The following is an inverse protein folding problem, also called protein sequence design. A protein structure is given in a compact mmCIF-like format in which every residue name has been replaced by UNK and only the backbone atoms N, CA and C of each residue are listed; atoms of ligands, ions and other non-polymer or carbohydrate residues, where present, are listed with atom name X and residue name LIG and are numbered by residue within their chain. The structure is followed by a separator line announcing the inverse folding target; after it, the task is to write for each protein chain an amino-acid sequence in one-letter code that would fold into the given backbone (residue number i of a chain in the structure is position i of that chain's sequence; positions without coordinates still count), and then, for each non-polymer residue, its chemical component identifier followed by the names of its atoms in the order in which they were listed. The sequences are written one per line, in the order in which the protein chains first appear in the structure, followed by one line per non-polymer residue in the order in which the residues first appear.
data_IF_519519621474
#
_entry.id   IF_519519621474
#
_cell.length_a   1.000
_cell.length_b   1.000
_cell.length_c   1.000
_cell.angle_alpha   90.00
_cell.angle_beta   90.00
_cell.angle_gamma   90.00
#
_symmetry.space_group_name_H-M   'P 1'
#
loop_
_entity.id
_entity.type
_entity.pdbx_description
1 polymer ?
#
# COMPACT_ATOMS: atom_id res chain seq x y z
N UNK A 1 -4.58 -20.24 -26.42
CA UNK A 1 -4.36 -21.49 -26.17
C UNK A 1 -5.72 -22.15 -24.88
N UNK A 2 -5.60 -21.54 -24.24
CA UNK A 2 -6.55 -21.81 -23.28
C UNK A 2 -8.12 -21.78 -23.56
N UNK A 3 -8.37 -20.72 -23.35
CA UNK A 3 -9.72 -20.60 -24.02
C UNK A 3 -10.20 -21.36 -25.71
N UNK A 4 -9.09 -21.84 -26.14
CA UNK A 4 -9.79 -22.91 -27.64
C UNK A 4 -10.35 -24.52 -26.93
N UNK A 5 -9.80 -24.88 -26.17
CA UNK A 5 -10.37 -26.21 -25.32
C UNK A 5 -12.05 -25.99 -25.08
N UNK A 6 -12.40 -24.28 -24.48
CA UNK A 6 -13.43 -24.45 -23.97
C UNK A 6 -14.11 -24.24 -25.36
N UNK A 7 -13.64 -23.63 -26.38
CA UNK A 7 -14.91 -23.80 -27.84
C UNK A 7 -15.25 -24.45 -28.34
N UNK A 8 -14.57 -25.67 -27.95
CA UNK A 8 -14.85 -26.89 -28.85
C UNK A 8 -15.85 -28.10 -27.36
N UNK A 9 -16.71 -27.25 -26.66
CA UNK A 9 -17.50 -27.74 -25.72
C UNK A 9 -18.42 -26.66 -25.12
N UNK A 10 -19.99 -27.18 -25.34
CA UNK A 10 -21.45 -26.37 -24.85
C UNK A 10 -21.83 -26.28 -23.38
N UNK A 11 -20.52 -27.05 -22.69
CA UNK A 11 -21.33 -27.19 -21.57
C UNK A 11 -20.83 -25.94 -21.04
N UNK A 12 -21.58 -25.15 -19.66
CA UNK A 12 -21.29 -24.19 -19.07
C UNK A 12 -20.18 -23.68 -18.77
N UNK A 13 -19.67 -22.59 -17.79
CA UNK A 13 -18.44 -22.67 -17.59
C UNK A 13 -18.60 -21.36 -16.26
N UNK A 14 -17.84 -21.76 -15.15
CA UNK A 14 -17.44 -21.22 -13.91
C UNK A 14 -16.18 -20.80 -14.05
N UNK A 15 -16.73 -19.01 -14.38
CA UNK A 15 -15.20 -18.54 -14.58
C UNK A 15 -15.23 -17.90 -12.82
N UNK A 16 -13.66 -18.02 -12.26
CA UNK A 16 -13.19 -17.61 -10.82
C UNK A 16 -11.84 -17.17 -10.90
N UNK A 17 -11.67 -16.80 -12.08
CA UNK A 17 -10.29 -15.75 -12.37
C UNK A 17 -10.36 -14.35 -11.57
N UNK A 18 -11.50 -13.79 -11.87
CA UNK A 18 -12.45 -12.59 -11.10
C UNK A 18 -12.03 -11.50 -12.62
N UNK A 19 -12.09 -10.27 -12.44
CA UNK A 19 -12.74 -9.55 -13.36
C UNK A 19 -11.99 -8.92 -14.51
N UNK A 20 -10.10 -9.34 -14.26
CA UNK A 20 -9.50 -8.95 -15.29
C UNK A 20 -9.69 -9.59 -16.63
N UNK A 21 -9.33 -10.83 -16.45
CA UNK A 21 -9.89 -11.67 -17.49
C UNK A 21 -10.93 -11.82 -18.17
N UNK A 22 -11.70 -11.29 -17.91
CA UNK A 22 -13.59 -11.44 -18.40
C UNK A 22 -13.60 -11.42 -19.76
N UNK A 23 -12.70 -9.91 -20.11
CA UNK A 23 -13.12 -9.90 -21.49
C UNK A 23 -12.41 -10.80 -22.30
N UNK A 24 -11.44 -11.33 -22.15
CA UNK A 24 -10.72 -12.52 -23.40
C UNK A 24 -11.24 -13.79 -23.18
N UNK A 25 -12.90 -14.05 -22.24
CA UNK A 25 -13.65 -14.91 -22.58
C UNK A 25 -15.18 -14.71 -22.94
N UNK A 26 -15.09 -13.34 -22.81
CA UNK A 26 -16.55 -12.54 -22.98
C UNK A 26 -16.35 -11.96 -24.94
N UNK A 27 -15.15 -12.05 -25.10
CA UNK A 27 -15.19 -11.72 -26.67
C UNK A 27 -15.42 -12.64 -27.82
N UNK A 28 -16.07 -14.31 -27.45
CA UNK A 28 -16.16 -14.62 -28.30
C UNK A 28 -18.15 -14.74 -27.79
N UNK A 29 -19.45 -14.31 -28.67
CA UNK A 29 -20.37 -14.32 -28.30
C UNK A 29 -21.00 -15.47 -27.83
N UNK A 30 -20.56 -17.50 -28.81
CA UNK A 30 -20.67 -18.00 -27.90
C UNK A 30 -20.44 -18.80 -26.71
N UNK A 31 -19.11 -18.23 -26.26
CA UNK A 31 -18.91 -18.44 -25.06
C UNK A 31 -19.89 -17.51 -24.22
N UNK A 32 -19.86 -16.71 -24.55
CA UNK A 32 -20.53 -14.93 -23.62
C UNK A 32 -21.45 -15.69 -22.96
N UNK A 33 -22.62 -16.50 -23.70
CA UNK A 33 -23.69 -16.87 -23.41
C UNK A 33 -23.63 -18.17 -22.57
N UNK A 34 -22.59 -19.30 -21.75
CA UNK A 34 -22.19 -19.90 -21.28
C UNK A 34 -21.20 -19.49 -19.70
N UNK A 35 -21.14 -18.46 -20.15
CA UNK A 35 -19.98 -17.90 -18.90
C UNK A 35 -21.19 -17.60 -17.25
N UNK A 36 -20.34 -18.39 -16.18
CA UNK A 36 -20.78 -17.87 -15.06
C UNK A 36 -19.65 -16.98 -14.35
N UNK A 37 -19.92 -15.87 -13.98
CA UNK A 37 -18.44 -14.84 -13.82
C UNK A 37 -19.07 -14.75 -12.47
N UNK A 38 -17.42 -15.45 -11.47
CA UNK A 38 -18.05 -15.03 -10.17
C UNK A 38 -17.05 -13.74 -9.98
N UNK A 39 -17.43 -12.55 -9.26
CA UNK A 39 -16.55 -10.74 -9.34
C UNK A 39 -16.48 -10.82 -8.05
N UNK A 40 -15.87 -9.67 -7.70
CA UNK A 40 -16.08 -8.71 -6.66
C UNK A 40 -17.45 -7.98 -6.56
N UNK A 41 -18.09 -7.96 -5.42
CA UNK A 41 -19.64 -6.91 -5.34
C UNK A 41 -18.74 -5.62 -4.83
N UNK A 42 -18.62 -5.30 -6.40
CA UNK A 42 -17.88 -4.02 -6.64
C UNK A 42 -18.58 -3.49 -8.01
N UNK A 43 -19.48 -2.09 -7.53
CA UNK A 43 -19.93 -1.22 -8.68
C UNK A 43 -19.01 -1.05 -9.82
N UNK A 44 -17.66 -1.03 -10.05
CA UNK A 44 -17.08 -1.13 -10.97
C UNK A 44 -16.57 -1.80 -12.21
N UNK A 45 -16.38 -3.29 -11.10
CA UNK A 45 -16.64 -4.79 -11.60
C UNK A 45 -17.66 -5.19 -12.16
N UNK A 46 -19.33 -4.74 -11.82
CA UNK A 46 -20.55 -5.03 -11.98
C UNK A 46 -20.52 -4.29 -13.40
N UNK A 47 -20.55 -2.62 -13.61
CA UNK A 47 -20.26 -2.13 -14.52
C UNK A 47 -19.87 -3.19 -15.60
N UNK A 48 -18.36 -3.45 -15.27
CA UNK A 48 -17.64 -4.07 -16.54
C UNK A 48 -18.17 -5.24 -17.06
N UNK A 49 -18.87 -6.11 -16.35
CA UNK A 49 -20.03 -7.10 -16.09
C UNK A 49 -21.15 -6.94 -17.30
N UNK A 50 -22.00 -6.11 -17.01
CA UNK A 50 -22.38 -4.81 -18.29
C UNK A 50 -22.38 -4.57 -19.25
N UNK A 51 -21.07 -3.98 -19.34
CA UNK A 51 -20.59 -3.40 -20.41
C UNK A 51 -19.82 -4.95 -21.59
N UNK A 52 -19.56 -6.41 -20.94
CA UNK A 52 -19.10 -7.29 -21.47
C UNK A 52 -20.40 -8.19 -21.63
N UNK A 53 -21.62 -7.39 -21.55
CA UNK A 53 -22.83 -8.62 -21.55
C UNK A 53 -23.03 -9.71 -21.03
N UNK A 54 -22.84 -9.33 -19.87
CA UNK A 54 -22.84 -10.87 -18.90
C UNK A 54 -23.75 -10.19 -17.60
N UNK A 55 -24.89 -10.47 -17.84
CA UNK A 55 -26.02 -10.24 -17.30
C UNK A 55 -26.63 -11.44 -16.03
N UNK A 56 -27.76 -10.69 -15.06
CA UNK A 56 -28.19 -11.73 -14.53
C UNK A 56 -28.00 -12.46 -13.76
N UNK A 57 -28.74 -13.84 -13.37
CA UNK A 57 -27.96 -15.13 -12.99
C UNK A 57 -26.56 -15.28 -13.46
N UNK A 58 -25.85 -15.00 -14.72
CA UNK A 58 -24.41 -15.09 -15.10
C UNK A 58 -23.53 -14.59 -14.03
N UNK A 59 -23.71 -13.26 -13.47
CA UNK A 59 -22.99 -12.68 -12.44
C UNK A 59 -22.93 -13.28 -11.15
N UNK A 60 -22.00 -13.64 -10.34
CA UNK A 60 -22.29 -13.98 -9.08
C UNK A 60 -21.25 -13.39 -8.33
N UNK A 61 -22.00 -12.23 -7.91
CA UNK A 61 -20.52 -10.96 -7.11
C UNK A 61 -20.98 -11.71 -5.62
N UNK A 62 -19.53 -11.96 -5.13
CA UNK A 62 -19.18 -12.80 -4.36
C UNK A 62 -17.99 -12.71 -3.35
N UNK A 63 -17.66 -12.04 -2.02
CA UNK A 63 -16.70 -12.12 -1.91
C UNK A 63 -15.77 -13.17 -0.93
N UNK A 64 -14.69 -13.93 -0.96
CA UNK A 64 -14.04 -14.91 -0.20
C UNK A 64 -13.46 -14.76 0.87
N UNK A 65 -13.38 -15.86 1.63
CA UNK A 65 -13.23 -16.69 1.45
C UNK A 65 -13.97 -17.95 1.01
N UNK A 66 -14.09 -18.95 0.36
CA UNK A 66 -14.96 -20.16 -0.16
C UNK A 66 -14.96 -21.36 0.19
N UNK A 67 -15.22 -22.36 0.52
CA UNK A 67 -15.46 -23.57 1.09
C UNK A 67 -15.59 -24.43 0.11
N UNK A 68 -14.88 -25.57 0.12
CA UNK A 68 -15.78 -26.78 -0.72
C UNK A 68 -17.32 -27.12 -1.22
N UNK A 69 -18.21 -26.96 0.35
CA UNK A 69 -19.26 -26.88 -0.20
C UNK A 69 -20.21 -25.84 -1.05
N UNK A 70 -19.38 -24.59 -0.61
CA UNK A 70 -20.21 -23.55 -1.52
C UNK A 70 -19.85 -23.74 -2.68
N UNK A 71 -18.63 -24.15 -3.32
CA UNK A 71 -17.84 -24.47 -4.62
C UNK A 71 -18.78 -25.12 -5.39
N UNK A 72 -18.84 -26.51 -4.67
CA UNK A 72 -20.02 -27.18 -4.96
C UNK A 72 -21.42 -26.53 -5.71
N UNK A 73 -21.90 -25.58 -4.41
CA UNK A 73 -23.27 -25.36 -4.80
C UNK A 73 -23.25 -24.65 -5.57
N UNK A 74 -22.31 -23.53 -6.18
CA UNK A 74 -21.88 -23.19 -7.16
C UNK A 74 -21.83 -23.05 -8.57
N UNK A 75 -20.83 -24.58 -8.85
CA UNK A 75 -21.21 -25.00 -9.62
C UNK A 75 -22.29 -26.01 -10.06
N UNK A 76 -23.01 -26.95 -9.38
CA UNK A 76 -24.16 -27.12 -9.52
C UNK A 76 -25.69 -26.24 -10.28
N UNK A 77 -25.42 -24.60 -9.29
CA UNK A 77 -26.56 -23.47 -9.86
C UNK A 77 -26.33 -23.38 -11.37
N UNK A 78 -24.67 -23.05 -11.36
CA UNK A 78 -24.73 -22.61 -12.82
C UNK A 78 -24.64 -24.21 -14.11
N UNK A 79 -24.54 -25.36 -13.52
CA UNK A 79 -25.14 -26.10 -13.88
C UNK A 79 -23.27 -26.40 -15.19
N UNK A 80 -22.32 -25.92 -14.52
CA UNK A 80 -20.91 -25.77 -14.71
C UNK A 80 -20.47 -27.36 -15.80
N UNK A 81 -20.20 -27.64 -16.39
CA UNK A 81 -19.26 -29.13 -17.07
C UNK A 81 -17.90 -28.15 -17.24
N UNK A 82 -17.37 -26.74 -16.69
CA UNK A 82 -16.03 -26.49 -16.45
C UNK A 82 -15.72 -25.52 -15.49
N UNK A 83 -14.61 -25.52 -14.76
CA UNK A 83 -14.22 -24.46 -13.47
C UNK A 83 -12.95 -23.93 -14.30
N UNK A 84 -12.81 -22.71 -14.41
CA UNK A 84 -11.70 -21.87 -14.70
C UNK A 84 -11.22 -20.93 -13.29
N UNK A 85 -9.79 -21.49 -13.22
CA UNK A 85 -9.57 -21.04 -12.03
C UNK A 85 -7.86 -20.41 -12.52
N UNK A 86 -7.40 -19.57 -11.32
CA UNK A 86 -5.58 -19.50 -11.51
C UNK A 86 -5.31 -20.30 -10.68
N UNK A 87 -4.02 -20.56 -10.80
CA UNK A 87 -3.21 -21.46 -9.68
C UNK A 87 -2.71 -20.04 -8.27
N UNK A 88 -3.36 -20.04 -7.59
CA UNK A 88 -3.55 -19.61 -6.38
C UNK A 88 -2.83 -19.90 -5.57
N UNK A 89 -1.55 -19.34 -4.27
CA UNK A 89 -2.02 -19.82 -3.25
C UNK A 89 -2.86 -19.89 -1.99
N UNK A 90 -2.92 -20.51 -0.85
CA UNK A 90 -3.50 -20.74 0.53
C UNK A 90 -4.77 -19.98 0.40
N UNK A 91 -4.29 -18.48 0.07
CA UNK A 91 -5.35 -17.29 0.29
C UNK A 91 -6.18 -17.35 -0.85
N UNK A 92 -6.02 -18.09 -2.04
CA UNK A 92 -6.82 -18.26 -3.33
C UNK A 92 -7.47 -19.33 -3.40
N UNK A 93 -8.04 -20.30 -2.31
CA UNK A 93 -9.00 -21.04 -2.30
C UNK A 93 -8.77 -22.10 -3.16
N UNK A 94 -7.41 -22.20 -3.93
CA UNK A 94 -7.29 -23.21 -5.06
C UNK A 94 -7.51 -24.44 -4.72
N UNK A 95 -7.73 -25.08 -3.06
CA UNK A 95 -7.70 -26.63 -2.70
C UNK A 95 -9.09 -26.65 -2.60
N UNK A 96 -9.88 -26.10 -2.16
CA UNK A 96 -10.78 -26.09 -1.91
C UNK A 96 -11.97 -26.29 -3.36
N UNK A 97 -11.57 -25.01 -4.41
CA UNK A 97 -12.08 -25.39 -5.67
C UNK A 97 -11.66 -26.73 -6.62
N UNK A 98 -10.48 -27.44 -6.55
CA UNK A 98 -10.42 -28.43 -6.97
C UNK A 98 -11.21 -29.57 -6.64
N UNK A 99 -11.00 -29.43 -5.55
CA UNK A 99 -11.88 -30.32 -4.28
C UNK A 99 -13.46 -30.34 -4.82
N UNK A 100 -14.14 -29.28 -5.21
CA UNK A 100 -14.87 -29.21 -5.46
C UNK A 100 -15.27 -29.63 -6.69
N UNK A 101 -14.36 -28.97 -7.66
CA UNK A 101 -14.56 -30.23 -9.03
C UNK A 101 -14.51 -31.01 -9.61
N UNK A 102 -13.70 -32.10 -8.32
CA UNK A 102 -13.47 -33.19 -8.30
C UNK A 102 -14.87 -33.91 -7.93
N UNK A 103 -15.56 -33.19 -6.67
CA UNK A 103 -16.77 -33.78 -6.19
C UNK A 103 -17.72 -33.80 -7.13
N UNK A 104 -18.16 -32.86 -7.81
CA UNK A 104 -19.13 -32.60 -8.67
C UNK A 104 -18.95 -33.24 -10.04
N UNK A 105 -17.81 -33.38 -10.67
CA UNK A 105 -17.36 -34.15 -11.44
C UNK A 105 -17.32 -33.03 -12.94
N UNK A 106 -16.54 -32.01 -12.67
CA UNK A 106 -16.32 -30.73 -13.66
C UNK A 106 -14.60 -30.73 -13.93
N UNK A 107 -15.05 -30.24 -15.08
CA UNK A 107 -13.27 -30.31 -16.02
C UNK A 107 -12.44 -28.78 -15.53
N UNK A 108 -11.43 -29.03 -15.24
CA UNK A 108 -10.57 -27.59 -14.74
C UNK A 108 -9.85 -27.28 -15.53
N UNK A 109 -9.73 -26.08 -15.91
CA UNK A 109 -8.92 -25.62 -16.79
C UNK A 109 -7.80 -24.39 -15.36
N UNK A 110 -6.80 -24.64 -15.72
CA UNK A 110 -6.05 -24.31 -14.45
C UNK A 110 -5.12 -22.60 -15.16
N UNK A 111 -5.49 -21.53 -15.24
CA UNK A 111 -4.26 -20.78 -15.78
C UNK A 111 -2.56 -20.43 -14.60
N UNK A 112 -1.94 -21.01 -15.67
CA UNK A 112 -0.37 -21.01 -14.73
C UNK A 112 -0.21 -19.51 -14.74
N UNK A 113 0.54 -19.56 -13.50
CA UNK A 113 1.16 -18.05 -13.71
C UNK A 113 2.25 -17.95 -14.10
N UNK A 114 2.81 -17.38 -15.46
CA UNK A 114 3.85 -17.25 -16.32
C UNK A 114 5.27 -17.47 -15.20
N UNK A 115 5.95 -18.39 -16.11
CA UNK A 115 7.12 -18.96 -15.87
C UNK A 115 8.10 -17.85 -15.55
N UNK A 116 8.49 -17.50 -14.44
CA UNK A 116 9.62 -16.31 -13.58
C UNK A 116 10.29 -17.10 -14.25
N UNK A 117 11.07 -16.19 -15.47
CA UNK A 117 12.58 -16.75 -15.48
C UNK A 117 13.39 -16.72 -14.40
N UNK A 118 14.19 -17.89 -14.22
CA UNK A 118 15.08 -17.78 -13.23
C UNK A 118 15.70 -16.61 -12.47
N UNK A 119 15.42 -16.15 -11.48
CA UNK A 119 15.78 -14.62 -11.01
C UNK A 119 17.23 -15.67 -10.03
N UNK A 120 18.12 -14.91 -10.20
CA UNK A 120 19.37 -14.62 -9.66
C UNK A 120 19.27 -14.69 -7.90
N UNK A 121 19.85 -15.69 -7.40
CA UNK A 121 19.95 -15.08 -5.80
C UNK A 121 20.04 -14.05 -5.52
N UNK A 122 19.98 -13.71 -4.16
CA UNK A 122 20.49 -12.21 -3.67
C UNK A 122 22.13 -12.13 -3.55
N UNK A 123 22.46 -13.17 -2.97
CA UNK A 123 23.96 -13.35 -3.04
C UNK A 123 24.49 -13.73 -4.68
N UNK A 124 23.83 -14.00 -5.26
CA UNK A 124 24.45 -13.84 -6.66
C UNK A 124 24.31 -12.56 -7.76
N UNK A 125 22.94 -11.85 -6.63
CA UNK A 125 22.76 -10.24 -7.45
C UNK A 125 24.00 -9.63 -6.86
N UNK A 126 24.35 -9.78 -5.44
CA UNK A 126 25.46 -8.91 -4.83
C UNK A 126 26.83 -8.85 -5.50
N UNK A 127 27.17 -10.24 -5.45
CA UNK A 127 28.66 -10.74 -6.03
C UNK A 127 28.51 -9.98 -7.91
N UNK A 128 27.50 -9.76 -8.63
CA UNK A 128 27.20 -9.60 -9.96
C UNK A 128 27.69 -7.82 -9.78
N UNK A 129 26.65 -7.21 -8.45
CA UNK A 129 27.10 -5.81 -8.77
C UNK A 129 28.36 -5.50 -7.85
N UNK A 130 29.07 -6.19 -7.04
CA UNK A 130 30.36 -6.18 -6.70
C UNK A 130 31.06 -6.15 -7.73
N UNK A 131 31.19 -7.06 -8.43
CA UNK A 131 32.05 -7.22 -9.90
C UNK A 131 32.05 -6.17 -10.74
N UNK A 132 31.13 -5.31 -10.92
CA UNK A 132 30.64 -4.31 -11.77
C UNK A 132 31.31 -2.81 -10.77
N UNK A 133 31.11 -3.02 -9.82
CA UNK A 133 31.61 -1.79 -9.05
C UNK A 133 33.13 -1.58 -8.96
N UNK A 134 33.77 -2.90 -9.45
CA UNK A 134 35.25 -3.07 -9.24
C UNK A 134 35.77 -2.85 -10.87
N UNK A 135 34.99 -2.79 -11.63
CA UNK A 135 35.20 -2.48 -13.05
C UNK A 135 34.79 -1.23 -13.61
N UNK A 136 34.42 -0.48 -13.28
CA UNK A 136 33.66 1.15 -13.75
C UNK A 136 34.02 1.55 -12.98
N UNK A 137 34.84 2.95 -13.28
CA UNK A 137 35.56 4.11 -12.42
C UNK A 137 34.42 5.07 -12.52
N UNK A 138 33.44 4.88 -13.55
CA UNK A 138 32.52 5.70 -14.43
C UNK A 138 31.01 5.62 -14.13
N UNK A 139 30.51 6.04 -12.98
CA UNK A 139 29.11 6.14 -13.00
C UNK A 139 28.26 6.45 -13.84
N UNK A 140 28.42 7.19 -14.92
CA UNK A 140 27.70 8.31 -15.84
C UNK A 140 27.08 7.07 -16.65
N UNK A 141 28.40 5.85 -17.12
CA UNK A 141 28.26 5.00 -18.34
C UNK A 141 27.10 4.07 -17.94
N UNK A 142 26.90 3.76 -16.61
CA UNK A 142 25.94 2.76 -15.79
C UNK A 142 24.62 3.18 -15.95
N UNK A 143 24.16 4.56 -16.04
CA UNK A 143 23.17 5.15 -16.00
C UNK A 143 22.57 5.38 -17.10
N UNK A 144 23.56 6.07 -18.19
CA UNK A 144 23.13 5.57 -19.68
C UNK A 144 22.54 4.18 -20.23
N UNK A 145 23.42 2.83 -19.90
CA UNK A 145 22.73 1.83 -20.45
C UNK A 145 21.78 1.47 -19.66
N UNK A 146 21.84 1.60 -17.97
CA UNK A 146 19.94 1.68 -17.97
C UNK A 146 18.55 2.52 -18.23
N UNK A 147 19.47 3.72 -18.44
CA UNK A 147 18.24 4.43 -19.19
C UNK A 147 18.52 3.56 -21.13
N UNK A 148 19.18 3.24 -21.48
CA UNK A 148 18.86 2.65 -22.81
C UNK A 148 18.10 1.45 -23.35
N UNK A 149 18.39 0.44 -22.00
CA UNK A 149 17.40 -0.66 -21.65
C UNK A 149 15.94 -0.33 -20.97
N UNK A 150 15.71 0.99 -20.03
CA UNK A 150 14.48 1.58 -20.33
C UNK A 150 13.54 1.61 -21.16
N UNK A 151 14.28 2.14 -22.06
CA UNK A 151 14.03 3.08 -23.55
C UNK A 151 13.54 1.98 -24.62
N UNK A 152 13.97 1.39 -24.61
CA UNK A 152 14.18 -0.13 -25.59
C UNK A 152 13.25 -1.07 -25.00
N UNK A 153 12.95 -1.31 -23.30
CA UNK A 153 11.67 -1.63 -22.76
C UNK A 153 10.19 -0.97 -23.30
N UNK A 154 10.45 0.41 -23.51
CA UNK A 154 9.29 1.34 -23.93
C UNK A 154 8.86 0.78 -25.46
N UNK A 155 10.10 1.18 -25.91
CA UNK A 155 9.85 0.98 -27.41
C UNK A 155 9.09 -0.47 -28.07
N UNK A 156 9.23 -1.67 -27.09
CA UNK A 156 8.97 -2.63 -27.98
C UNK A 156 7.26 -2.99 -27.54
N UNK A 157 6.75 -2.29 -26.65
CA UNK A 157 5.22 -2.12 -26.31
C UNK A 157 4.19 -0.80 -26.86
N UNK A 158 4.70 -0.16 -27.87
CA UNK A 158 4.05 0.70 -28.58
C UNK A 158 3.90 0.66 -29.83
N UNK A 159 3.31 -0.44 -30.60
CA UNK A 159 3.09 -0.65 -32.00
C UNK A 159 2.14 0.37 -32.57
N UNK A 160 2.83 1.19 -33.68
CA UNK A 160 2.05 2.68 -34.21
C UNK A 160 0.55 2.47 -34.38
N UNK A 161 -0.20 3.31 -33.50
CA UNK A 161 -1.27 3.85 -34.64
C UNK A 161 -1.76 5.05 -33.31
N UNK A 162 -1.81 6.24 -33.70
CA UNK A 162 -2.42 7.48 -33.43
C UNK A 162 -1.23 8.77 -33.36
N UNK A 163 -0.94 9.33 -34.03
CA UNK A 163 -0.40 10.40 -34.12
C UNK A 163 -0.89 11.22 -35.17
N UNK A 164 -2.38 11.62 -35.04
CA UNK A 164 -2.81 12.63 -35.54
C UNK A 164 -3.95 12.81 -35.19
N UNK A 165 -4.08 13.93 -34.11
CA UNK A 165 -5.24 14.58 -33.62
C UNK A 165 -5.26 14.59 -32.35
N UNK A 166 -4.48 15.25 -31.59
CA UNK A 166 -4.30 15.78 -30.45
C UNK A 166 -3.65 16.97 -29.73
N UNK A 167 -4.23 17.68 -30.81
CA UNK A 167 -3.62 19.28 -30.51
C UNK A 167 -5.31 20.41 -30.80
N UNK A 168 -5.52 19.91 -29.59
CA UNK A 168 -6.48 20.95 -28.85
C UNK A 168 -6.26 20.60 -27.24
N UNK A 169 -5.66 21.81 -27.12
CA UNK A 169 -5.69 22.59 -25.49
C UNK A 169 -6.40 21.52 -24.70
N UNK A 170 -5.03 20.93 -23.70
CA UNK A 170 -5.28 20.29 -22.59
C UNK A 170 -3.77 21.58 -22.12
N UNK A 171 -5.22 22.25 -21.07
CA UNK A 171 -4.50 22.44 -19.79
C UNK A 171 -3.78 21.79 -19.06
N UNK A 172 -2.55 21.55 -18.81
CA UNK A 172 -1.54 20.70 -18.17
C UNK A 172 -2.44 20.59 -16.61
N UNK A 173 -3.06 19.80 -15.96
CA UNK A 173 -3.37 19.61 -14.67
C UNK A 173 -2.57 19.52 -13.92
N UNK A 174 -2.18 20.52 -12.88
CA UNK A 174 -1.18 20.88 -11.69
C UNK A 174 -1.67 19.58 -10.54
N UNK A 175 -0.33 18.83 -10.72
CA UNK A 175 -0.53 17.63 -9.70
C UNK A 175 -0.15 18.00 -7.93
N UNK A 176 -0.81 17.93 -7.18
CA UNK A 176 -0.15 17.97 -5.40
C UNK A 176 -0.28 16.76 -5.08
N UNK A 177 0.85 16.46 -4.70
CA UNK A 177 1.18 15.07 -4.03
C UNK A 177 1.44 14.94 -3.02
N UNK A 178 1.06 14.22 -1.80
CA UNK A 178 1.42 13.82 -0.38
C UNK A 178 1.91 12.59 -0.40
N UNK A 179 3.12 12.17 0.44
CA UNK A 179 3.87 11.32 0.22
C UNK A 179 3.80 11.05 1.56
N UNK A 180 4.02 9.53 1.98
CA UNK A 180 4.79 9.02 2.99
C UNK A 180 5.99 8.64 3.22
N UNK A 181 6.81 9.01 3.96
CA UNK A 181 8.60 9.03 4.06
C UNK A 181 8.91 7.46 4.60
N UNK A 182 8.12 7.28 5.09
CA UNK A 182 8.30 5.88 6.80
C UNK A 182 9.04 6.99 7.71
N UNK A 183 9.72 5.98 8.51
CA UNK A 183 10.40 6.10 9.58
C UNK A 183 11.69 6.60 9.13
N UNK A 184 11.90 8.22 9.05
CA UNK A 184 13.42 8.48 9.33
C UNK A 184 13.97 8.29 7.69
N UNK A 185 15.28 9.20 7.28
CA UNK A 185 16.25 8.34 6.25
C UNK A 185 15.63 8.26 4.87
N UNK A 186 14.59 8.45 4.89
CA UNK A 186 14.16 7.86 3.03
C UNK A 186 14.16 6.71 2.65
N UNK A 187 15.11 5.61 3.22
CA UNK A 187 15.03 4.36 2.87
C UNK A 187 13.73 3.57 2.68
N UNK A 188 12.76 4.33 3.45
CA UNK A 188 11.50 3.45 3.67
C UNK A 188 10.58 4.38 2.57
N UNK A 189 10.88 4.83 1.64
CA UNK A 189 9.71 5.20 0.55
C UNK A 189 9.59 4.32 -0.27
N UNK A 190 8.23 4.36 -0.59
CA UNK A 190 7.81 3.07 -1.25
C UNK A 190 8.55 3.91 -3.42
N UNK A 191 8.66 2.87 -3.81
CA UNK A 191 9.14 3.10 -5.42
C UNK A 191 8.28 4.39 -6.07
N UNK A 192 6.74 4.19 -5.85
CA UNK A 192 5.98 4.80 -6.50
C UNK A 192 6.44 6.18 -5.89
N UNK A 193 6.31 6.89 -4.30
CA UNK A 193 7.18 7.98 -3.71
C UNK A 193 8.03 8.66 -4.23
N UNK A 194 8.82 7.69 -4.96
CA UNK A 194 10.21 7.63 -4.93
C UNK A 194 10.48 8.57 -6.79
N UNK A 195 9.45 7.34 -7.14
CA UNK A 195 9.11 7.83 -8.89
C UNK A 195 8.70 9.75 -8.67
N UNK A 196 7.54 10.09 -7.46
CA UNK A 196 6.65 10.99 -8.12
C UNK A 196 7.97 11.94 -7.64
N UNK A 197 8.48 11.94 -6.22
CA UNK A 197 9.78 13.14 -5.89
C UNK A 197 10.73 13.15 -6.82
N UNK A 198 11.20 12.28 -7.58
CA UNK A 198 12.03 12.82 -9.16
C UNK A 198 11.39 13.57 -10.17
N UNK A 199 9.77 13.58 -10.15
CA UNK A 199 9.55 14.33 -11.30
C UNK A 199 8.83 15.55 -10.88
N UNK A 200 9.24 15.91 -9.54
CA UNK A 200 8.56 17.07 -8.83
C UNK A 200 9.57 18.80 -9.00
N UNK A 201 8.53 19.39 -9.15
CA UNK A 201 9.06 21.09 -9.60
C UNK A 201 9.76 21.78 -7.68
N UNK A 202 8.83 21.09 -6.75
CA UNK A 202 8.91 21.40 -5.64
C UNK A 202 8.68 20.73 -4.62
N UNK A 203 9.29 20.74 -3.45
CA UNK A 203 8.87 19.45 -2.15
C UNK A 203 9.24 20.47 -0.93
N UNK A 204 7.46 19.95 -0.35
CA UNK A 204 7.56 20.59 0.79
C UNK A 204 7.50 20.08 2.00
N UNK A 205 8.01 20.27 3.23
CA UNK A 205 7.59 19.37 4.12
C UNK A 205 8.51 19.93 5.64
N UNK A 206 8.70 19.73 6.66
CA UNK A 206 9.14 20.21 8.21
C UNK A 206 11.02 20.06 7.60
N UNK A 207 11.99 21.09 8.33
CA UNK A 207 13.23 21.17 8.01
C UNK A 207 13.73 19.44 7.81
N UNK A 208 13.52 18.65 9.19
CA UNK A 208 14.04 17.80 9.34
C UNK A 208 13.64 16.57 8.59
N UNK A 209 12.51 16.73 7.50
CA UNK A 209 12.44 15.68 6.63
C UNK A 209 12.53 15.91 4.97
N UNK A 210 12.78 16.69 5.04
CA UNK A 210 13.26 17.75 3.88
C UNK A 210 14.98 16.93 3.68
N UNK A 211 15.74 17.22 5.54
CA UNK A 211 17.26 16.99 5.40
C UNK A 211 17.35 15.45 5.53
N UNK A 212 16.44 15.41 5.82
CA UNK A 212 16.35 13.09 5.69
C UNK A 212 16.39 12.66 4.33
N UNK A 213 15.72 13.37 3.31
CA UNK A 213 15.55 13.09 2.12
C UNK A 213 16.69 14.00 0.81
N UNK A 214 17.56 14.42 1.89
CA UNK A 214 18.44 15.32 0.77
C UNK A 214 18.95 14.80 0.02
N UNK A 215 19.03 13.15 -0.28
CA UNK A 215 20.00 12.58 -1.20
C UNK A 215 19.52 12.12 -2.73
N UNK A 216 17.97 12.07 -2.19
CA UNK A 216 16.68 12.26 -3.60
C UNK A 216 16.42 13.70 -4.13
N UNK A 217 16.20 14.50 -3.41
CA UNK A 217 15.48 15.60 -3.41
C UNK A 217 16.62 17.04 -3.79
N UNK A 218 18.40 16.56 -3.95
CA UNK A 218 19.18 17.93 -3.78
C UNK A 218 19.08 18.91 -4.30
N UNK A 219 18.76 18.36 -5.99
CA UNK A 219 18.37 19.11 -7.22
C UNK A 219 17.03 19.99 -7.28
N UNK A 220 16.29 19.57 -6.09
CA UNK A 220 14.66 20.16 -6.33
C UNK A 220 14.45 21.63 -5.53
N UNK A 221 13.84 22.14 -6.00
CA UNK A 221 12.91 23.26 -5.18
C UNK A 221 12.49 22.98 -3.80
N UNK A 222 12.81 23.56 -2.85
CA UNK A 222 12.27 22.89 -1.70
C UNK A 222 12.32 23.69 -0.83
N UNK A 223 11.33 24.33 0.29
CA UNK A 223 10.70 24.87 1.20
C UNK A 223 10.12 24.19 2.73
N UNK A 224 10.78 24.83 3.50
CA UNK A 224 10.18 23.84 4.97
C UNK A 224 8.96 24.11 5.42
N UNK A 225 7.93 24.61 4.72
CA UNK A 225 7.01 24.56 4.85
C UNK A 225 5.67 23.33 5.31
N UNK A 226 5.10 22.85 6.21
CA UNK A 226 4.31 22.02 6.83
C UNK A 226 2.95 22.37 6.72
N UNK A 227 2.61 23.74 7.05
CA UNK A 227 1.37 24.46 7.39
C UNK A 227 0.37 24.85 6.15
N UNK A 228 -0.45 23.92 6.04
CA UNK A 228 -1.60 23.94 5.08
C UNK A 228 -1.36 25.11 3.87
N UNK A 229 -2.24 26.18 4.74
CA UNK A 229 -2.29 27.72 4.77
C UNK A 229 -0.83 27.84 3.56
N UNK A 230 0.27 28.01 4.09
CA UNK A 230 1.19 28.50 3.71
C UNK A 230 1.86 27.50 2.15
N UNK A 231 1.58 26.55 2.16
CA UNK A 231 2.17 25.89 1.04
C UNK A 231 0.69 26.05 0.06
N UNK A 232 -0.48 26.34 0.13
CA UNK A 232 -1.20 26.88 -0.73
C UNK A 232 -1.01 28.12 -1.41
N UNK A 233 -1.01 29.21 -0.54
CA UNK A 233 -0.73 30.20 -0.69
C UNK A 233 0.83 30.55 -1.73
N UNK A 234 1.54 29.88 -1.22
CA UNK A 234 2.98 29.33 -2.18
C UNK A 234 2.45 29.04 -3.25
N UNK A 235 1.61 28.10 -3.79
CA UNK A 235 1.21 27.49 -5.22
C UNK A 235 0.87 28.29 -5.96
N UNK A 236 -0.28 29.33 -5.05
CA UNK A 236 -1.21 30.39 -5.80
C UNK A 236 -0.24 31.69 -6.55
N UNK A 237 0.62 31.51 -6.02
CA UNK A 237 1.67 32.88 -6.76
C UNK A 237 2.60 32.37 -7.36
N UNK A 238 2.29 31.10 -7.78
CA UNK A 238 3.77 30.14 -8.26
C UNK A 238 3.28 29.49 -9.03
N UNK A 239 2.29 29.77 -9.84
CA UNK A 239 1.53 29.33 -11.22
C UNK A 239 1.90 27.97 -11.75
N UNK A 240 3.08 28.59 -12.71
CA UNK A 240 4.61 27.62 -13.42
C UNK A 240 4.86 26.34 -12.69
N UNK A 241 4.39 26.05 -11.53
CA UNK A 241 4.67 24.63 -10.82
C UNK A 241 3.23 24.03 -11.08
N UNK A 242 3.67 23.00 -12.03
CA UNK A 242 3.08 21.58 -12.68
C UNK A 242 3.15 20.93 -11.28
N UNK A 243 4.10 20.32 -10.82
CA UNK A 243 4.16 18.67 -10.13
C UNK A 243 4.52 19.25 -8.29
N UNK A 244 3.82 19.53 -7.35
CA UNK A 244 4.17 19.69 -5.94
C UNK A 244 4.07 18.35 -4.92
N UNK A 245 4.91 18.14 -4.39
CA UNK A 245 5.21 17.35 -3.65
C UNK A 245 4.99 17.90 -1.74
N UNK A 246 4.21 17.26 -1.01
CA UNK A 246 4.50 17.17 0.17
C UNK A 246 4.38 15.61 0.81
N UNK A 247 5.57 16.61 1.35
CA UNK A 247 6.28 14.98 2.76
C UNK A 247 5.67 14.95 3.59
N UNK A 248 5.21 13.88 3.94
CA UNK A 248 4.53 13.33 5.36
C UNK A 248 5.42 13.04 5.79
N UNK A 249 6.00 12.44 7.45
CA UNK A 249 6.25 11.47 8.15
C UNK A 249 5.40 10.25 8.20
N UNK A 250 6.16 8.97 8.28
CA UNK A 250 5.44 7.94 8.31
C UNK A 250 4.71 7.30 7.37
N UNK A 251 3.12 7.24 7.71
CA UNK A 251 2.04 6.65 6.46
C UNK A 251 1.54 7.95 6.41
N UNK A 252 0.86 8.44 4.82
CA UNK A 252 0.22 9.53 5.15
C UNK A 252 -1.53 9.76 5.89
N UNK A 253 -1.81 8.35 5.93
CA UNK A 253 -3.26 7.90 6.72
C UNK A 253 -3.05 7.93 8.01
N UNK A 254 -1.97 7.88 8.89
CA UNK A 254 -1.59 7.79 10.05
C UNK A 254 -1.09 8.82 11.18
N UNK A 255 -2.06 9.49 11.36
CA UNK A 255 -1.29 11.17 12.34
C UNK A 255 -0.80 11.89 11.49
N UNK A 256 -0.77 11.58 10.22
CA UNK A 256 0.05 12.66 9.49
C UNK A 256 -0.69 14.20 8.96
N UNK A 257 0.30 14.93 8.35
CA UNK A 257 -0.38 16.02 7.96
C UNK A 257 -1.18 16.14 6.80
N UNK A 258 -1.22 15.15 6.21
CA UNK A 258 -2.33 15.08 5.28
C UNK A 258 -3.50 15.16 5.21
N UNK A 259 -3.94 14.61 6.65
CA UNK A 259 -5.27 15.05 6.41
C UNK A 259 -5.70 16.66 7.45
N UNK A 260 -4.62 17.47 7.44
CA UNK A 260 -5.12 18.60 7.47
C UNK A 260 -4.84 19.43 6.58
N UNK A 261 -4.00 18.89 5.38
CA UNK A 261 -4.20 19.80 3.88
C UNK A 261 -5.04 19.16 3.07
N UNK A 262 -5.96 18.27 3.23
CA UNK A 262 -7.85 17.87 2.76
C UNK A 262 -8.00 18.93 3.06
N UNK A 263 -8.15 18.96 4.47
CA UNK A 263 -9.19 20.12 5.17
C UNK A 263 -9.32 20.94 5.02
N UNK A 264 -8.31 21.98 4.57
CA UNK A 264 -7.66 22.78 4.37
C UNK A 264 -7.81 23.59 2.28
N UNK A 265 -7.94 22.27 1.56
CA UNK A 265 -8.23 22.29 0.61
C UNK A 265 -9.59 22.57 0.52
N UNK A 266 -10.33 21.46 0.99
CA UNK A 266 -11.99 21.56 1.19
C UNK A 266 -12.36 22.84 1.93
N UNK A 267 -11.98 23.21 2.92
CA UNK A 267 -12.11 24.92 3.45
C UNK A 267 -12.10 26.15 2.34
N UNK A 268 -10.85 26.20 1.66
CA UNK A 268 -10.44 27.11 0.67
C UNK A 268 -11.11 26.57 -1.20
N UNK A 269 -10.96 25.48 -1.24
CA UNK A 269 -12.19 25.52 -2.76
C UNK A 269 -13.19 24.99 -2.36
N UNK A 270 -14.08 25.02 -1.42
CA UNK A 270 -15.12 24.20 -1.54
C UNK A 270 -15.60 22.82 -1.80
N UNK A 271 -15.68 22.52 -3.25
CA UNK A 271 -16.22 21.07 -3.41
C UNK A 271 -15.22 20.49 -4.25
N UNK A 272 -14.82 18.92 -4.21
CA UNK A 272 -13.75 18.51 -4.94
C UNK A 272 -13.28 18.84 -6.19
N UNK A 273 -14.19 19.53 -7.30
CA UNK A 273 -14.28 20.20 -8.47
C UNK A 273 -13.82 21.16 -8.29
N UNK A 274 -13.54 21.83 -7.68
CA UNK A 274 -13.28 23.17 -7.66
C UNK A 274 -11.65 23.34 -7.04
N UNK A 275 -10.94 22.24 -6.73
CA UNK A 275 -9.64 21.85 -6.43
C UNK A 275 -8.80 22.39 -7.91
N UNK A 276 -7.93 23.44 -7.90
CA UNK A 276 -7.27 23.03 -9.00
C UNK A 276 -6.42 22.42 -8.91
N UNK A 277 -5.66 21.19 -8.58
CA UNK A 277 -4.84 20.09 -8.79
C UNK A 277 -5.87 19.35 -8.19
N UNK A 278 -4.58 17.80 -9.60
CA UNK A 278 -4.92 16.97 -9.25
C UNK A 278 -4.48 15.86 -8.17
N UNK A 279 -5.11 15.79 -6.85
CA UNK A 279 -4.86 15.50 -5.31
C UNK A 279 -4.40 13.93 -5.43
N UNK A 280 -3.15 13.41 -4.99
CA UNK A 280 -2.64 12.12 -5.16
C UNK A 280 -1.64 12.09 -3.50
N UNK A 281 -2.54 11.23 -3.50
CA UNK A 281 -2.22 10.92 -1.89
C UNK A 281 -1.18 9.06 -1.82
N UNK A 282 0.11 9.25 -1.52
CA UNK A 282 0.28 7.98 -1.42
C UNK A 282 1.13 7.55 0.16
N UNK A 283 0.98 5.82 -0.15
CA UNK A 283 1.51 5.63 1.40
C UNK A 283 2.85 5.05 1.83
N UNK A 284 3.04 5.39 2.85
CA UNK A 284 4.26 5.17 3.71
C UNK A 284 4.36 4.40 4.80
N UNK A 285 5.57 3.55 5.08
CA UNK A 285 5.88 2.80 6.27
C UNK A 285 4.82 3.33 7.54
N UNK A 286 4.06 3.40 7.85
CA UNK A 286 3.27 3.75 9.44
C UNK A 286 4.43 3.41 10.60
N UNK A 287 4.36 4.23 11.79
CA UNK A 287 5.14 4.25 12.78
C UNK A 287 4.87 2.31 13.61
N UNK A 288 3.85 2.20 13.57
CA UNK A 288 2.88 1.18 14.18
C UNK A 288 3.37 -0.09 13.06
N UNK A 289 3.40 -0.34 12.02
CA UNK A 289 3.95 -1.49 11.32
C UNK A 289 5.34 -1.44 11.44
N UNK A 290 6.07 -0.20 11.46
CA UNK A 290 7.44 -0.30 11.89
C UNK A 290 8.08 -0.75 12.91
N UNK A 291 7.40 -0.49 14.32
CA UNK A 291 7.54 -0.79 15.56
C UNK A 291 7.10 -2.30 15.97
N UNK A 292 6.54 -2.66 15.39
CA UNK A 292 5.49 -4.20 15.10
C UNK A 292 6.90 -5.06 14.51
N UNK A 293 7.45 -4.21 13.54
CA UNK A 293 8.37 -5.60 12.73
C UNK A 293 9.61 -5.41 13.36
N UNK A 294 9.96 -4.37 13.82
CA UNK A 294 11.64 -4.62 14.75
C UNK A 294 11.19 -5.66 16.06
N UNK A 295 10.27 -5.42 16.43
CA UNK A 295 9.76 -6.43 17.56
C UNK A 295 9.64 -7.96 17.09
N UNK A 296 8.72 -8.45 16.24
CA UNK A 296 7.94 -9.49 15.89
C UNK A 296 7.02 -9.62 16.39
N UNK A 297 6.12 -8.40 16.62
CA UNK A 297 4.84 -8.87 17.20
C UNK A 297 3.81 -8.38 16.11
N UNK A 298 2.26 -8.99 16.29
CA UNK A 298 1.41 -8.50 15.36
C UNK A 298 1.06 -6.67 16.38
N UNK A 299 0.01 -6.40 15.11
CA UNK A 299 -0.60 -5.57 15.56
C UNK A 299 -1.95 -4.59 15.35
N UNK A 300 -2.55 -6.15 14.52
CA UNK A 300 -4.14 -6.11 13.98
C UNK A 300 -5.39 -6.50 15.29
N UNK A 301 -4.86 -6.04 16.55
CA UNK A 301 -5.63 -6.47 17.65
C UNK A 301 -4.91 -5.55 18.47
N UNK A 302 -4.15 -4.33 18.05
CA UNK A 302 -3.65 -3.19 19.19
C UNK A 302 -5.15 -1.90 18.74
N UNK A 303 -5.51 -1.41 20.19
CA UNK A 303 -6.09 -0.04 19.69
C UNK A 303 -4.90 1.16 19.46
N UNK A 304 -5.04 1.35 18.88
CA UNK A 304 -4.10 2.42 18.07
C UNK A 304 -4.59 4.08 18.97
N UNK A 305 -3.98 4.53 19.63
CA UNK A 305 -3.91 5.99 20.06
C UNK A 305 -2.78 6.64 20.04
N UNK A 306 -2.85 8.23 20.17
CA UNK A 306 -1.37 9.13 19.77
C UNK A 306 -1.79 10.05 21.11
N UNK A 307 -0.41 10.36 21.88
CA UNK A 307 -0.59 11.13 23.13
C UNK A 307 -0.19 12.70 22.41
N UNK A 308 0.07 12.62 21.04
CA UNK A 308 0.49 14.32 20.11
C UNK A 308 -1.09 15.03 20.53
N UNK A 309 -0.44 16.25 21.58
CA UNK A 309 -1.74 17.51 22.01
C UNK A 309 -3.14 16.84 22.13
N UNK A 310 -3.25 15.36 23.00
CA UNK A 310 -4.66 15.05 23.33
C UNK A 310 -4.38 14.60 24.86
N UNK A 311 -5.18 14.24 26.16
CA UNK A 311 -5.00 14.10 26.97
C UNK A 311 -5.93 12.72 26.62
N UNK A 312 -4.73 11.79 26.85
CA UNK A 312 -4.92 10.03 26.73
C UNK A 312 -4.38 9.23 27.96
N UNK A 313 -5.63 8.69 28.73
CA UNK A 313 -5.52 8.25 29.71
C UNK A 313 -5.25 6.67 29.17
N UNK A 314 -3.62 6.67 29.31
CA UNK A 314 -3.33 5.02 28.63
C UNK A 314 -3.26 4.02 29.85
N UNK A 315 -3.86 4.29 31.41
CA UNK A 315 -4.12 2.63 32.21
C UNK A 315 -6.02 2.69 31.95
N UNK A 316 -6.31 3.32 31.72
CA UNK A 316 -7.72 3.27 31.38
C UNK A 316 -8.02 2.52 30.11
N UNK A 317 -6.99 2.99 29.22
CA UNK A 317 -6.91 2.15 27.79
C UNK A 317 -7.12 0.92 27.88
N UNK A 318 -5.62 0.30 28.71
CA UNK A 318 -4.98 -0.99 29.12
C UNK A 318 -6.29 -1.80 29.87
N UNK A 319 -7.22 -0.99 30.26
CA UNK A 319 -8.12 -1.50 30.96
C UNK A 319 -9.58 -2.50 30.43
N UNK A 320 -9.66 -2.21 29.25
CA UNK A 320 -10.71 -2.35 28.29
C UNK A 320 -9.91 -3.08 27.02
N UNK A 321 -8.38 -3.00 27.02
CA UNK A 321 -7.61 -3.29 25.68
C UNK A 321 -6.38 -4.17 26.07
N UNK A 322 -6.19 -5.43 26.05
CA UNK A 322 -5.19 -6.22 25.75
C UNK A 322 -3.60 -5.74 25.23
N UNK A 323 -3.71 -4.83 24.52
CA UNK A 323 -2.64 -4.18 23.56
C UNK A 323 -3.14 -2.65 22.87
N UNK A 324 -2.25 -2.03 23.10
CA UNK A 324 -2.15 -0.55 23.20
C UNK A 324 -0.81 -0.01 22.51
N UNK A 325 -0.77 0.48 21.21
CA UNK A 325 -0.29 0.76 20.38
C UNK A 325 -0.30 2.97 20.74
N UNK A 326 1.11 3.22 21.26
CA UNK A 326 1.19 4.83 21.51
C UNK A 326 1.75 5.75 20.81
N UNK A 327 2.14 6.98 20.26
CA UNK A 327 3.07 7.88 19.61
C UNK A 327 2.94 8.62 20.93
N UNK A 328 4.19 8.84 21.27
CA UNK A 328 4.76 9.75 22.22
C UNK A 328 4.69 11.22 21.45
N UNK A 329 4.76 12.21 22.60
CA UNK A 329 5.43 13.74 22.03
C UNK A 329 6.18 14.16 23.14
N UNK A 330 7.23 15.16 22.98
CA UNK A 330 8.10 16.09 23.81
C UNK A 330 7.55 16.08 25.51
N UNK A 331 6.26 16.32 25.49
CA UNK A 331 5.86 16.88 26.87
C UNK A 331 5.36 15.16 27.61
N UNK A 332 4.94 13.96 26.81
CA UNK A 332 4.51 13.06 27.28
C UNK A 332 5.84 11.79 27.29
N UNK A 333 6.74 11.64 27.99
CA UNK A 333 7.66 10.45 27.64
C UNK A 333 7.22 9.27 28.17
N UNK A 334 8.40 8.39 27.52
CA UNK A 334 7.85 6.94 27.96
C UNK A 334 8.11 6.45 29.23
N UNK A 335 9.11 7.20 30.31
CA UNK A 335 9.10 7.46 31.97
C UNK A 335 8.17 7.94 32.47
N UNK A 336 7.32 8.49 32.12
CA UNK A 336 5.88 8.97 32.54
C UNK A 336 5.02 7.89 32.24
N UNK A 337 4.91 7.63 31.46
CA UNK A 337 3.63 6.22 30.66
C UNK A 337 4.42 5.49 32.01
N UNK A 338 5.61 4.93 32.30
CA UNK A 338 5.79 3.59 33.03
C UNK A 338 5.45 4.12 34.62
N UNK A 339 6.01 5.47 35.20
CA UNK A 339 5.42 5.16 36.25
C UNK A 339 4.17 5.59 36.40
N UNK A 340 2.99 6.41 35.76
CA UNK A 340 1.67 6.27 35.73
C UNK A 340 1.00 4.89 35.72
N UNK A 341 1.23 3.95 35.14
CA UNK A 341 1.08 2.31 34.86
C UNK A 341 1.39 1.80 36.08
N UNK A 342 2.50 1.62 36.57
CA UNK A 342 3.03 1.26 37.93
C UNK A 342 2.07 1.57 39.19
N UNK A 343 1.87 3.46 39.49
CA UNK A 343 1.17 3.99 40.42
C UNK A 343 -0.20 3.41 40.37
N UNK A 344 -1.24 3.39 38.97
CA UNK A 344 -2.33 2.45 38.77
C UNK A 344 -1.87 1.19 39.08
N UNK A 345 -1.10 0.05 39.54
CA UNK A 345 -1.48 -1.50 39.54
C UNK A 345 -0.81 -1.75 38.18
N UNK A 346 -0.78 -1.34 36.93
CA UNK A 346 -0.27 -2.23 36.20
C UNK A 346 1.10 -2.34 36.05
N UNK A 347 1.80 -2.19 37.16
CA UNK A 347 3.24 -2.33 36.86
C UNK A 347 4.06 -3.24 36.03
N UNK A 348 3.57 -4.77 35.48
CA UNK A 348 4.08 -5.71 35.14
C UNK A 348 3.68 -5.47 33.14
N UNK A 349 2.66 -4.80 33.08
CA UNK A 349 2.22 -4.06 31.71
C UNK A 349 3.84 -4.60 30.63
N UNK A 350 3.96 -4.94 29.71
CA UNK A 350 4.65 -5.29 29.12
C UNK A 350 5.19 -3.98 27.99
N UNK A 351 6.26 -3.67 27.78
CA UNK A 351 6.55 -2.43 27.23
C UNK A 351 7.76 -2.17 26.08
N UNK A 352 7.10 -2.43 24.95
CA UNK A 352 8.12 -2.40 23.51
C UNK A 352 8.16 -1.21 22.93
N UNK A 353 9.03 0.02 23.26
CA UNK A 353 9.73 0.96 22.28
C UNK A 353 10.83 1.33 21.73
N UNK A 354 10.40 1.92 20.65
CA UNK A 354 11.65 2.19 20.06
C UNK A 354 11.82 3.50 19.23
N UNK A 355 12.88 4.16 19.53
CA UNK A 355 12.82 5.28 19.49
C UNK A 355 13.67 5.50 18.23
N UNK A 356 13.67 6.98 17.96
CA UNK A 356 14.17 7.22 16.58
C UNK A 356 14.91 6.06 15.46
N UNK A 357 13.16 5.72 14.98
CA UNK A 357 13.65 4.69 14.22
C UNK A 357 13.95 5.00 13.00
N UNK A 358 14.09 4.45 12.51
CA UNK A 358 15.33 4.29 10.84
C UNK A 358 16.32 5.43 11.18
N UNK A 359 16.59 6.08 12.18
CA UNK A 359 17.71 6.91 12.15
C UNK A 359 18.86 6.31 12.91
N UNK A 360 20.29 6.24 12.51
CA UNK A 360 21.48 5.93 12.71
C UNK A 360 21.25 5.74 14.27
N UNK A 361 21.07 6.53 14.97
CA UNK A 361 20.80 6.17 16.67
C UNK A 361 19.32 5.45 17.27
N UNK A 362 18.77 4.36 16.50
CA UNK A 362 17.66 4.22 16.67
C UNK A 362 18.04 3.05 17.72
N UNK A 363 17.04 3.17 18.44
CA UNK A 363 17.05 2.01 19.83
C UNK A 363 15.76 1.42 20.03
N UNK A 364 16.05 -0.15 20.74
CA UNK A 364 15.31 -0.67 20.79
C UNK A 364 15.01 -1.39 22.37
N UNK A 365 13.55 -0.50 22.81
CA UNK A 365 13.69 -1.31 24.75
C UNK A 365 12.74 -2.17 24.59
N UNK A 366 12.68 -3.22 25.48
CA UNK A 366 11.72 -3.99 26.09
C UNK A 366 12.23 -3.95 27.44
N UNK A 367 10.94 -3.96 28.27
CA UNK A 367 10.86 -4.78 29.52
C UNK A 367 9.40 -4.47 30.31
N UNK A 368 9.14 -4.86 31.79
CA UNK A 368 8.20 -4.20 32.07
C UNK A 368 7.66 -2.83 32.37
N UNK A 369 6.70 -2.09 32.88
CA UNK A 369 6.51 -0.68 33.20
C UNK A 369 7.38 -0.29 34.31
N UNK A 370 7.13 -1.10 35.18
CA UNK A 370 7.62 -1.62 36.43
C UNK A 370 9.19 -0.90 36.77
N UNK A 371 9.95 -1.79 35.51
CA UNK A 371 11.96 -1.47 35.29
C UNK A 371 11.90 -0.31 34.56
N UNK A 372 10.84 -0.01 34.06
CA UNK A 372 11.23 1.16 33.11
C UNK A 372 10.77 2.78 33.19
N UNK A 373 10.93 2.87 34.77
CA UNK A 373 9.96 4.53 35.20
C UNK A 373 11.47 5.35 35.11
N UNK A 374 12.50 5.03 34.98
CA UNK A 374 13.58 5.82 34.79
C UNK A 374 14.65 5.76 33.54
N UNK A 375 13.96 4.82 32.29
CA UNK A 375 14.04 5.10 30.95
C UNK A 375 13.29 6.02 30.08
N UNK A 376 14.96 6.97 29.86
CA UNK A 376 14.50 8.65 28.65
C UNK A 376 14.51 7.92 27.26
N UNK A 377 13.44 8.80 26.54
CA UNK A 377 13.30 8.59 25.46
C UNK A 377 12.78 9.80 25.14
N UNK A 378 13.26 10.65 23.64
CA UNK A 378 12.98 11.59 22.91
C UNK A 378 11.15 11.65 22.31
N UNK A 379 11.44 12.31 21.68
CA UNK A 379 9.50 13.06 21.20
C UNK A 379 9.72 12.27 20.04
N UNK A 380 10.48 11.34 19.21
CA UNK A 380 10.97 10.43 18.27
C UNK A 380 10.20 9.17 18.60
N UNK A 381 9.49 8.91 19.42
CA UNK A 381 9.30 6.89 20.30
C UNK A 381 7.59 6.87 20.09
N UNK A 382 8.23 5.73 19.61
CA UNK A 382 6.31 4.66 19.54
C UNK A 382 6.66 3.40 20.74
N UNK A 383 5.35 3.38 20.58
CA UNK A 383 5.28 2.28 22.22
C UNK A 383 4.14 0.90 21.72
N UNK A 384 4.37 0.22 21.83
CA UNK A 384 3.48 -0.53 22.25
C UNK A 384 3.15 -1.13 23.86
N UNK A 385 2.18 -1.24 24.47
CA UNK A 385 1.72 -1.83 25.66
C UNK A 385 1.22 -3.05 25.49
N UNK A 386 1.35 -3.83 26.25
CA UNK A 386 0.68 -5.13 26.32
C UNK A 386 0.51 -5.49 27.69
N UNK A 387 -0.87 -5.88 27.60
CA UNK A 387 -0.95 -6.47 29.37
C UNK A 387 -0.91 -7.80 29.39
N UNK A 388 -0.35 -8.34 30.67
CA UNK A 388 0.27 -9.31 31.07
C UNK A 388 -1.04 -10.08 31.76
N UNK A 389 -1.10 -11.13 30.35
CA UNK A 389 -2.32 -12.50 30.96
C UNK A 389 -3.18 -12.78 31.84
N UNK A 390 -1.90 -12.47 33.09
CA UNK A 390 -1.56 -12.78 34.47
C UNK A 390 -2.69 -12.08 35.89
N UNK A 391 -2.82 -11.34 35.28
CA UNK A 391 -3.57 -10.42 36.14
C UNK A 391 -5.33 -10.46 35.89
N UNK A 392 -5.84 -10.98 36.00
CA UNK A 392 -7.40 -11.84 35.96
C UNK A 392 -7.56 -11.79 37.52
#
# INVERSE_FOLDING_TARGET
RQVECLKQDSRSVLLTTGSKELEAFAADPAMRERIYARVLPDSQVLKKCEDLDIHGAHVIAMQGPFSTELNCALLRTAQAGWLVTKEAGKRGGFVEKMEAARQCGVSVVVIRRPVQEKGISLEEAKERMDAYRVKSPDASKTLDLLRNLVQNAKDSELGEKQKDDFEQTTQSVRTLSMIGMGMGGGKQLTLEALEVLKHSDIVFGASRMLNDLAPWIREKHQKAYYQPEKILDWLEEHSTCQHAVIVCSGDTGFYSGSGSMMRELKSRFGTAEAIPYEVKVYPGISSVSALAARFGISWDDACLASAHGRDCDVAALLKEQEKVFLLLDGSRNLKQICRNLKESGMGDTMVYAGVRMGYKDERKICGTAKAMTDIEADSLTAVFLERNKHER
#
